data_IF_960713463695
#
_entry.id   IF_960713463695
#
_cell.length_a   1.000
_cell.length_b   1.000
_cell.length_c   1.000
_cell.angle_alpha   90.00
_cell.angle_beta   90.00
_cell.angle_gamma   90.00
#
_symmetry.space_group_name_H-M   'P 1'
#
loop_
_entity.id
_entity.type
_entity.pdbx_description
1 polymer ?
#
# COMPACT_ATOMS: atom_id res chain seq x y z
N UNK A 1 -11.16 -6.42 -7.14
CA UNK A 1 -10.81 -6.05 -5.45
C UNK A 1 -9.60 -6.49 -5.09
N UNK A 2 -9.01 -8.01 -5.55
CA UNK A 2 -7.49 -9.00 -5.46
C UNK A 2 -6.77 -8.50 -5.97
N UNK A 3 -6.94 -7.83 -7.18
CA UNK A 3 -5.69 -6.93 -8.03
C UNK A 3 -4.76 -5.92 -7.60
N UNK A 4 -6.05 -4.95 -6.72
CA UNK A 4 -5.50 -3.42 -6.02
C UNK A 4 -4.96 -3.97 -5.10
N UNK A 5 -5.10 -4.80 -3.85
CA UNK A 5 -4.19 -5.15 -2.84
C UNK A 5 -3.25 -5.98 -2.84
N UNK A 6 -2.86 -6.93 -3.97
CA UNK A 6 -1.66 -6.91 -4.57
C UNK A 6 -0.71 -6.29 -4.88
N UNK A 7 -0.84 -5.43 -5.29
CA UNK A 7 -0.33 -4.12 -6.47
C UNK A 7 -0.16 -3.45 -4.52
N UNK A 8 -0.49 -3.10 -3.92
CA UNK A 8 -0.06 -2.62 -3.03
C UNK A 8 0.77 -3.25 -1.85
N UNK A 9 0.15 -4.76 -1.80
CA UNK A 9 1.44 -5.44 -1.50
C UNK A 9 3.18 -5.41 -1.89
N UNK A 10 3.18 -5.26 -3.51
CA UNK A 10 4.35 -5.25 -3.78
C UNK A 10 4.64 -4.00 -3.63
N UNK A 11 4.11 -2.69 -3.85
CA UNK A 11 4.46 -1.53 -3.53
C UNK A 11 5.22 -0.88 -2.03
N UNK A 12 4.78 -1.66 -1.22
CA UNK A 12 4.79 -2.13 0.19
C UNK A 12 6.39 -2.75 0.32
N UNK A 13 6.37 -3.68 -0.66
CA UNK A 13 7.47 -4.55 -0.29
C UNK A 13 8.76 -3.66 -1.45
N UNK A 14 8.32 -3.30 -1.81
CA UNK A 14 9.63 -2.39 -3.09
C UNK A 14 9.82 -1.15 -2.59
N UNK A 15 9.19 -0.47 -1.89
CA UNK A 15 9.28 1.02 -0.55
C UNK A 15 10.57 0.43 0.22
N UNK A 16 10.72 -1.05 0.88
CA UNK A 16 11.18 -1.55 2.40
C UNK A 16 12.40 -2.21 1.25
N UNK A 17 12.78 -2.19 -0.26
CA UNK A 17 13.98 -3.03 -0.62
C UNK A 17 14.21 -1.60 -1.82
N UNK A 18 14.00 -0.43 -0.98
CA UNK A 18 14.45 0.69 -2.01
C UNK A 18 14.02 0.45 -3.62
N UNK A 19 13.12 -0.32 -4.28
CA UNK A 19 12.96 -0.43 -5.40
C UNK A 19 12.19 0.46 -5.97
N UNK A 20 12.63 1.72 -6.47
CA UNK A 20 11.48 3.04 -7.34
C UNK A 20 11.62 2.39 -8.64
N UNK A 21 11.98 1.56 -9.22
CA UNK A 21 11.56 1.00 -10.62
C UNK A 21 10.32 0.08 -10.81
N UNK A 22 10.05 -0.53 -9.23
CA UNK A 22 9.18 -1.41 -8.96
C UNK A 22 7.70 -0.49 -8.78
N UNK A 23 8.33 0.05 -7.83
CA UNK A 23 7.20 1.18 -7.02
C UNK A 23 6.42 1.92 -8.70
N UNK A 24 7.31 2.59 -9.35
CA UNK A 24 6.54 3.16 -10.45
C UNK A 24 5.81 2.55 -11.25
N UNK A 25 6.17 0.87 -11.73
CA UNK A 25 5.64 0.35 -12.65
C UNK A 25 4.28 -0.22 -11.73
N UNK A 26 4.46 -0.13 -10.64
CA UNK A 26 3.26 -1.17 -10.21
C UNK A 26 2.20 0.45 -9.94
N UNK A 27 2.73 1.82 -9.54
CA UNK A 27 1.76 3.01 -9.58
C UNK A 27 1.06 2.63 -10.83
N UNK A 28 1.72 3.14 -11.99
CA UNK A 28 1.16 3.03 -13.12
C UNK A 28 0.20 2.04 -13.89
N UNK A 29 0.23 0.81 -13.13
CA UNK A 29 -0.50 -0.63 -13.15
C UNK A 29 -1.97 -0.18 -12.60
N UNK A 30 -1.67 0.39 -11.45
CA UNK A 30 -2.80 0.55 -10.32
C UNK A 30 -3.35 2.24 -10.98
N UNK A 31 -3.29 3.07 -11.79
CA UNK A 31 -3.83 4.23 -12.23
C UNK A 31 -4.53 3.71 -13.41
N UNK A 32 -4.29 2.18 -14.16
CA UNK A 32 -5.22 2.03 -15.11
C UNK A 32 -5.87 0.78 -14.73
N UNK A 33 -6.14 0.56 -12.69
CA UNK A 33 -7.44 -0.05 -13.04
C UNK A 33 -8.80 1.11 -12.26
N UNK A 34 -9.53 0.73 -11.90
CA UNK A 34 -10.48 0.95 -11.13
C UNK A 34 -10.33 0.85 -9.75
N UNK A 35 -10.00 2.30 -9.03
CA UNK A 35 -9.42 2.34 -7.95
C UNK A 35 -10.45 3.05 -7.21
N UNK A 36 -10.44 3.16 -6.02
CA UNK A 36 -11.21 3.67 -4.74
C UNK A 36 -10.49 4.97 -4.68
N UNK A 37 -11.35 5.81 -3.77
CA UNK A 37 -10.84 7.24 -3.41
C UNK A 37 -9.61 6.91 -1.92
N UNK A 38 -9.55 5.94 -1.52
CA UNK A 38 -8.41 5.57 -0.40
C UNK A 38 -7.03 5.64 -1.08
N UNK A 39 -7.56 4.46 -2.28
CA UNK A 39 -6.09 3.51 -3.29
C UNK A 39 -5.51 5.04 -3.63
N UNK A 40 -6.32 6.30 -4.52
CA UNK A 40 -5.98 7.38 -4.90
C UNK A 40 -5.05 8.17 -3.78
N UNK A 41 -5.82 8.22 -3.04
CA UNK A 41 -5.01 8.85 -1.61
C UNK A 41 -3.49 8.33 -1.61
N UNK A 42 -3.54 7.07 -1.73
CA UNK A 42 -2.12 6.33 -1.74
C UNK A 42 -1.23 6.68 -2.58
N UNK A 43 -2.02 6.44 -3.94
CA UNK A 43 -1.03 7.03 -4.84
C UNK A 43 -0.51 8.54 -5.47
N UNK A 44 -1.40 8.97 -4.50
CA UNK A 44 -1.20 11.04 -4.31
C UNK A 44 0.06 10.83 -3.36
N UNK A 45 0.27 10.23 -2.58
CA UNK A 45 1.58 10.25 -1.51
C UNK A 45 2.83 9.86 -2.01
N UNK A 46 2.48 8.50 -2.94
CA UNK A 46 3.71 8.13 -3.24
C UNK A 46 4.21 8.86 -4.36
N UNK A 47 3.22 9.76 -4.94
CA UNK A 47 3.86 10.82 -6.10
C UNK A 47 4.32 12.11 -5.22
N UNK A 48 4.05 12.49 -3.84
CA UNK A 48 4.76 13.46 -2.97
C UNK A 48 6.04 12.58 -2.72
N UNK A 49 6.46 11.02 -3.08
CA UNK A 49 7.40 10.89 -2.09
C UNK A 49 7.47 10.65 -0.68
N UNK A 50 6.50 10.71 0.01
CA UNK A 50 6.04 10.28 0.97
C UNK A 50 5.61 9.11 1.61
N UNK A 51 6.67 7.96 1.18
CA UNK A 51 6.79 7.00 1.76
C UNK A 51 6.21 6.19 3.31
N UNK A 52 6.69 7.33 3.88
CA UNK A 52 5.90 7.01 5.77
C UNK A 52 4.41 6.93 5.50
N UNK A 53 3.65 7.60 5.21
CA UNK A 53 2.26 8.26 4.93
C UNK A 53 1.86 7.19 3.86
N UNK A 54 2.44 6.72 2.65
CA UNK A 54 2.14 5.52 1.69
C UNK A 54 2.05 4.22 2.59
N UNK A 55 3.41 3.88 3.65
CA UNK A 55 2.87 3.20 4.20
C UNK A 55 2.30 2.39 5.38
N UNK A 56 1.81 3.53 5.76
CA UNK A 56 0.39 3.81 6.92
C UNK A 56 -1.03 3.71 6.03
N UNK A 57 -0.76 4.36 4.94
CA UNK A 57 -2.10 4.05 3.95
C UNK A 57 -2.55 2.69 3.79
N UNK A 58 -1.47 2.04 2.85
CA UNK A 58 -1.39 0.75 2.97
C UNK A 58 -1.82 -0.29 3.85
N UNK A 59 -1.07 0.06 4.43
CA UNK A 59 -1.28 -0.98 5.88
C UNK A 59 -2.87 -0.52 6.43
N UNK A 60 -3.15 0.65 6.37
CA UNK A 60 -4.96 0.65 7.00
C UNK A 60 -5.93 0.80 5.81
N UNK A 61 -5.27 0.66 4.62
CA UNK A 61 -6.15 -0.16 3.52
C UNK A 61 -6.19 -1.09 3.35
N UNK A 62 -4.68 -2.02 3.66
CA UNK A 62 -4.78 -3.39 3.88
C UNK A 62 -5.58 -4.19 4.92
N UNK A 63 -5.76 -3.76 6.02
CA UNK A 63 -6.14 -3.92 7.34
C UNK A 63 -7.64 -3.79 7.35
N UNK A 64 -8.36 -2.93 6.76
CA UNK A 64 -9.48 -2.48 6.29
C UNK A 64 -10.42 -3.61 5.30
N UNK A 65 -9.80 -4.36 4.21
CA UNK A 65 -9.93 -5.34 3.55
C UNK A 65 -9.23 -6.96 4.08
N UNK A 66 -8.11 -7.16 4.98
CA UNK A 66 -7.92 -8.49 5.38
C UNK A 66 -8.97 -8.47 6.65
N UNK A 67 -9.12 -7.27 7.36
CA UNK A 67 -9.99 -7.44 8.75
C UNK A 67 -11.29 -8.81 8.81
N UNK A 68 -11.40 -9.11 7.55
CA UNK A 68 -12.35 -10.13 6.82
C UNK A 68 -11.01 -11.28 7.02
N UNK A 69 -10.17 -11.66 7.11
CA UNK A 69 -8.86 -12.91 6.70
C UNK A 69 -7.98 -12.79 7.96
N UNK A 70 -7.76 -12.19 8.80
CA UNK A 70 -6.45 -11.82 9.64
C UNK A 70 -6.52 -10.88 10.84
N UNK A 71 -6.88 -11.48 11.85
CA UNK A 71 -6.61 -10.75 13.71
C UNK A 71 -4.94 -10.04 13.08
N UNK A 72 -5.43 -8.85 14.42
CA UNK A 72 -4.14 -7.99 14.46
C UNK A 72 -3.20 -8.62 15.29
N UNK A 73 -1.88 -8.97 14.25
CA UNK A 73 -0.49 -9.29 15.52
C UNK A 73 0.10 -7.71 15.92
N UNK A 74 -0.45 -7.60 17.23
CA UNK A 74 0.25 -6.60 17.99
C UNK A 74 1.50 -7.35 18.10
N UNK A 75 2.50 -6.00 17.75
CA UNK A 75 3.81 -6.28 17.68
C UNK A 75 4.31 -4.87 17.74
N UNK A 76 4.17 -4.39 18.61
CA UNK A 76 4.51 -2.94 19.06
C UNK A 76 4.13 -2.61 20.66
N UNK A 77 5.37 -3.72 21.10
CA UNK A 77 5.01 -3.72 22.93
C UNK A 77 6.55 -2.88 22.59
N UNK A 78 7.15 -1.19 23.15
CA UNK A 78 7.77 -0.79 23.25
C UNK A 78 8.24 -1.60 24.63
N UNK A 79 9.90 -1.29 24.91
CA UNK A 79 10.15 -1.69 26.33
C UNK A 79 10.73 -3.04 26.53
#
# INVERSE_FOLDING_TARGET
>A
MTEVLKRLEIIKSSITIEDEEVIELQLMKLQKLNIDDDVKAIVHNLEAINYTKVMKDIESYLTLHNDMYNTPNCQDNLF
#
